data_IF_157880089390
#
_entry.id   IF_157880089390
#
_cell.length_a   1.000
_cell.length_b   1.000
_cell.length_c   1.000
_cell.angle_alpha   90.00
_cell.angle_beta   90.00
_cell.angle_gamma   90.00
#
_symmetry.space_group_name_H-M   'P 1'
#
loop_
_entity.id
_entity.type
_entity.pdbx_description
1 polymer ?
#
# COMPACT_ATOMS: atom_id res chain seq x y z
N UNK A 1 -17.17 -7.44 -21.76
CA UNK A 1 -18.42 -7.81 -20.69
C UNK A 1 -17.47 -7.50 -19.13
N UNK A 2 -17.34 -5.94 -18.52
CA UNK A 2 -17.27 -6.27 -16.95
C UNK A 2 -17.58 -7.30 -16.47
N UNK A 3 -16.51 -8.78 -16.17
CA UNK A 3 -17.15 -9.58 -15.13
C UNK A 3 -17.27 -9.31 -13.72
N UNK A 4 -18.62 -9.86 -13.49
CA UNK A 4 -18.85 -9.51 -11.69
C UNK A 4 -18.31 -9.20 -10.86
N UNK A 5 -16.86 -10.17 -10.91
CA UNK A 5 -15.67 -9.88 -10.02
C UNK A 5 -14.99 -8.35 -10.61
N UNK A 6 -15.08 -8.03 -11.50
CA UNK A 6 -14.45 -6.43 -11.43
C UNK A 6 -15.20 -5.39 -11.42
N UNK A 7 -16.72 -5.49 -11.20
CA UNK A 7 -17.55 -4.95 -10.91
C UNK A 7 -17.39 -4.88 -9.28
N UNK A 8 -17.38 -6.22 -8.68
CA UNK A 8 -17.67 -6.04 -7.48
C UNK A 8 -16.18 -5.34 -6.75
N UNK A 9 -14.91 -6.02 -7.36
CA UNK A 9 -14.07 -5.28 -7.01
C UNK A 9 -13.88 -3.75 -7.30
N UNK A 10 -13.75 -3.14 -8.24
CA UNK A 10 -14.08 -1.69 -8.53
C UNK A 10 -15.16 -0.85 -7.42
N UNK A 11 -16.39 -1.81 -7.06
CA UNK A 11 -17.26 -1.48 -5.84
C UNK A 11 -16.86 -1.17 -4.93
N UNK A 12 -16.15 -1.70 -4.19
CA UNK A 12 -15.51 -2.31 -3.13
C UNK A 12 -14.37 -0.72 -2.95
N UNK A 13 -13.61 -0.62 -3.53
CA UNK A 13 -12.66 0.13 -4.09
C UNK A 13 -12.92 1.38 -3.82
N UNK A 14 -13.94 1.56 -4.91
CA UNK A 14 -14.86 2.92 -4.47
C UNK A 14 -15.54 3.27 -3.73
N UNK A 15 -16.34 2.44 -2.82
CA UNK A 15 -17.19 2.79 -1.38
C UNK A 15 -15.75 3.23 -0.65
N UNK A 16 -14.70 2.38 -0.53
CA UNK A 16 -13.50 1.81 1.01
C UNK A 16 -12.99 3.65 0.31
N UNK A 17 -12.83 4.01 -0.89
CA UNK A 17 -12.40 5.36 -0.94
C UNK A 17 -13.50 6.22 -0.74
N UNK A 18 -14.39 6.39 -0.92
CA UNK A 18 -15.56 7.59 -0.75
C UNK A 18 -15.71 7.66 1.01
N UNK A 19 -15.73 6.25 1.09
CA UNK A 19 -15.92 6.38 2.74
C UNK A 19 -14.39 7.44 3.31
N UNK A 20 -13.78 6.76 3.24
CA UNK A 20 -12.29 7.51 3.55
C UNK A 20 -12.39 8.97 3.39
N UNK A 21 -12.45 9.30 1.87
CA UNK A 21 -12.74 10.90 1.89
C UNK A 21 -13.93 11.02 2.36
N UNK A 22 -15.23 11.06 2.70
CA UNK A 22 -16.03 11.51 3.32
C UNK A 22 -15.81 11.50 5.08
N UNK A 23 -14.70 10.82 5.68
CA UNK A 23 -14.28 11.28 7.03
C UNK A 23 -12.93 12.29 6.93
N UNK A 24 -12.59 12.86 5.86
CA UNK A 24 -11.30 13.82 5.69
C UNK A 24 -12.38 15.09 5.69
N UNK A 25 -14.16 15.03 5.77
CA UNK A 25 -14.26 16.27 5.96
C UNK A 25 -14.75 16.90 7.53
N UNK A 26 -14.59 15.75 8.35
CA UNK A 26 -14.48 15.94 9.71
C UNK A 26 -13.26 16.78 10.22
N UNK A 27 -13.70 17.99 11.32
CA UNK A 27 -12.42 18.77 11.46
C UNK A 27 -11.12 18.14 12.91
N UNK A 28 -11.88 16.88 13.05
CA UNK A 28 -10.84 16.08 14.71
C UNK A 28 -10.32 15.48 13.52
N UNK A 29 -10.93 14.73 12.38
CA UNK A 29 -10.11 13.69 11.45
C UNK A 29 -9.00 14.42 10.76
N UNK A 30 -9.07 15.33 10.45
CA UNK A 30 -8.03 16.27 9.63
C UNK A 30 -7.24 16.95 10.37
N UNK A 31 -7.50 16.99 11.73
CA UNK A 31 -6.03 17.19 13.08
C UNK A 31 -5.36 16.30 13.24
N UNK A 32 -5.52 14.90 13.15
CA UNK A 32 -5.54 14.02 13.54
C UNK A 32 -4.24 13.60 12.35
N UNK A 33 -4.89 13.85 10.99
CA UNK A 33 -4.26 13.42 9.48
C UNK A 33 -3.02 14.24 9.78
N UNK A 34 -3.28 15.29 9.75
CA UNK A 34 -2.07 16.79 9.84
C UNK A 34 -1.09 16.25 11.28
N UNK A 35 -1.53 15.49 12.37
CA UNK A 35 0.05 15.22 13.19
C UNK A 35 0.43 13.58 12.68
N UNK A 36 -0.23 13.36 11.74
CA UNK A 36 0.34 12.46 11.31
C UNK A 36 1.85 12.74 10.33
N UNK A 37 0.91 13.46 9.27
CA UNK A 37 1.73 14.20 8.32
C UNK A 37 2.81 15.11 9.01
N UNK A 38 2.47 15.87 9.82
CA UNK A 38 3.82 16.84 10.22
C UNK A 38 4.51 15.91 11.21
N UNK A 39 4.71 14.52 10.78
CA UNK A 39 5.54 13.98 12.50
C UNK A 39 6.52 13.13 11.04
N UNK A 40 6.46 13.52 9.63
CA UNK A 40 7.05 13.33 8.88
C UNK A 40 8.31 13.55 8.65
N UNK A 41 9.35 13.06 9.00
CA UNK A 41 10.77 13.34 8.93
C UNK A 41 11.72 12.46 7.90
N UNK A 42 12.48 13.05 7.38
CA UNK A 42 13.84 12.17 5.94
C UNK A 42 13.57 11.31 6.11
N UNK A 43 14.29 11.13 7.09
CA UNK A 43 14.84 9.76 7.81
C UNK A 43 13.66 8.34 7.28
N UNK A 44 12.36 8.77 7.14
CA UNK A 44 11.26 7.79 6.56
C UNK A 44 11.41 7.64 4.93
N UNK A 45 11.47 8.36 4.68
CA UNK A 45 11.80 8.48 3.05
C UNK A 45 13.17 8.04 2.88
N UNK A 46 14.52 8.20 3.40
CA UNK A 46 15.69 7.55 2.93
C UNK A 46 15.49 6.22 3.66
N UNK A 47 14.95 5.52 4.07
CA UNK A 47 14.96 4.29 4.50
C UNK A 47 14.19 3.62 3.59
N UNK A 48 12.76 4.45 2.95
CA UNK A 48 11.79 3.54 2.20
C UNK A 48 13.03 3.26 0.53
N UNK A 49 14.04 4.01 0.38
CA UNK A 49 14.98 3.85 -0.78
C UNK A 49 15.26 2.36 -0.90
N UNK A 50 16.14 1.59 0.05
CA UNK A 50 17.01 0.70 0.48
C UNK A 50 15.50 -0.84 0.47
N UNK A 51 14.58 -0.59 1.05
CA UNK A 51 13.51 -0.99 1.14
C UNK A 51 12.59 -1.37 -0.25
N UNK A 52 12.28 -0.43 -0.79
CA UNK A 52 11.72 -0.63 -2.03
C UNK A 52 12.86 -0.96 -2.95
N UNK A 53 13.99 -0.90 -3.05
CA UNK A 53 15.09 -1.54 -4.03
C UNK A 53 14.83 -2.93 -3.51
N UNK A 54 15.10 -3.33 -2.71
CA UNK A 54 14.89 -4.91 -1.84
C UNK A 54 13.69 -5.58 -2.41
N UNK A 55 12.60 -4.98 -2.35
CA UNK A 55 11.45 -5.21 -2.79
C UNK A 55 10.87 -5.78 -4.39
N UNK A 56 11.74 -4.54 -5.16
CA UNK A 56 11.94 -4.51 -6.50
C UNK A 56 12.33 -5.66 -6.91
N UNK A 57 14.06 -5.98 -6.23
CA UNK A 57 14.44 -7.22 -7.07
C UNK A 57 13.71 -8.77 -6.76
N UNK A 58 13.44 -8.87 -5.24
CA UNK A 58 12.81 -9.68 -4.90
C UNK A 58 11.65 -10.08 -5.57
N UNK A 59 10.95 -8.85 -6.19
CA UNK A 59 9.35 -9.08 -6.47
C UNK A 59 10.04 -9.78 -8.49
N UNK A 60 11.16 -8.84 -8.73
CA UNK A 60 11.85 -9.08 -9.87
C UNK A 60 11.89 -10.44 -10.14
N UNK A 61 12.61 -11.19 -9.12
CA UNK A 61 13.57 -12.34 -9.03
C UNK A 61 12.22 -13.40 -9.12
N UNK A 62 11.33 -13.18 -8.23
CA UNK A 62 10.19 -14.15 -8.21
C UNK A 62 9.08 -14.10 -9.25
N UNK A 63 8.83 -13.00 -9.81
CA UNK A 63 8.45 -13.17 -11.42
C UNK A 63 8.55 -13.94 -12.58
N UNK A 64 10.03 -13.89 -12.42
CA UNK A 64 10.37 -15.15 -13.08
C UNK A 64 9.77 -16.98 -12.91
N UNK A 65 9.76 -17.41 -12.12
CA UNK A 65 9.03 -18.19 -11.01
C UNK A 65 8.03 -18.67 -11.90
N UNK A 66 7.62 -20.00 -12.62
CA UNK A 66 6.42 -20.37 -12.76
C UNK A 66 5.33 -20.45 -11.75
N UNK A 67 3.70 -19.73 -12.21
CA UNK A 67 3.16 -19.77 -11.22
C UNK A 67 2.51 -18.47 -10.48
N UNK A 68 4.67 -18.00 -9.80
CA UNK A 68 4.28 -16.68 -8.95
C UNK A 68 3.89 -15.33 -9.61
N UNK A 69 3.92 -15.05 -11.10
CA UNK A 69 3.59 -14.11 -11.64
C UNK A 69 1.47 -13.94 -11.97
N UNK A 70 1.60 -15.25 -11.20
CA UNK A 70 -0.18 -15.14 -11.46
C UNK A 70 -0.92 -14.46 -9.96
N UNK A 71 -1.66 -13.52 -10.71
CA UNK A 71 -2.83 -12.90 -9.86
C UNK A 71 -4.26 -12.92 -10.35
N UNK A 72 -5.33 -12.76 -9.68
CA UNK A 72 -6.80 -12.98 -10.43
C UNK A 72 -6.96 -12.23 -11.08
N UNK A 73 -6.33 -11.19 -11.02
CA UNK A 73 -6.66 -9.85 -12.07
C UNK A 73 -5.99 -10.15 -13.54
N UNK A 74 -5.02 -10.77 -13.76
CA UNK A 74 -4.53 -11.65 -14.82
C UNK A 74 -5.59 -12.78 -15.26
N UNK A 75 -6.03 -13.74 -14.41
CA UNK A 75 -7.07 -14.74 -14.73
C UNK A 75 -8.54 -13.80 -15.63
N UNK A 76 -8.40 -12.52 -15.37
CA UNK A 76 -10.00 -12.09 -15.70
C UNK A 76 -9.20 -11.24 -17.26
N UNK A 77 -7.94 -11.40 -17.29
CA UNK A 77 -7.24 -10.96 -18.61
C UNK A 77 -6.82 -9.21 -17.96
N UNK A 78 -6.99 -9.06 -17.18
CA UNK A 78 -6.44 -7.62 -17.08
C UNK A 78 -4.88 -7.36 -16.73
N UNK A 79 -3.96 -6.84 -17.00
CA UNK A 79 -2.41 -6.48 -17.50
C UNK A 79 -2.49 -5.39 -16.22
N UNK A 80 -1.04 -5.21 -15.34
CA UNK A 80 -0.89 -4.64 -14.90
C UNK A 80 -1.57 -4.90 -13.46
N UNK A 81 -1.37 -3.51 -12.54
CA UNK A 81 -2.35 -3.77 -11.67
C UNK A 81 -3.92 -3.17 -11.54
N UNK A 82 -4.51 -3.68 -10.79
CA UNK A 82 -6.08 -3.71 -11.56
C UNK A 82 -6.69 -2.17 -10.53
N UNK A 83 -5.86 -2.10 -9.19
CA UNK A 83 -6.04 -0.99 -8.36
C UNK A 83 -5.85 0.92 -9.68
N UNK A 84 -4.76 0.36 -10.55
CA UNK A 84 -4.77 1.75 -11.46
C UNK A 84 -5.23 1.23 -12.81
N UNK A 85 -6.11 0.24 -12.54
CA UNK A 85 -7.48 0.43 -13.97
C UNK A 85 -7.42 -0.20 -15.19
N UNK A 86 -5.84 0.08 -15.77
CA UNK A 86 -5.21 -0.65 -17.00
C UNK A 86 -5.76 -1.25 -16.96
N UNK A 87 -6.74 -1.90 -18.66
CA UNK A 87 -6.95 -3.07 -18.92
C UNK A 87 -6.57 -2.75 -20.53
N UNK A 88 -6.34 -3.73 -21.49
CA UNK A 88 -5.81 -3.58 -22.67
C UNK A 88 -7.22 -3.38 -23.42
N UNK A 89 -8.58 -3.78 -22.80
CA UNK A 89 -9.89 -3.42 -23.84
C UNK A 89 -9.97 -1.32 -23.27
N UNK A 90 -9.59 -0.96 -22.37
CA UNK A 90 -10.01 0.20 -22.52
C UNK A 90 -8.74 1.86 -22.89
N UNK A 91 -7.68 1.18 -23.98
CA UNK A 91 -6.53 1.36 -24.34
C UNK A 91 -7.37 2.61 -25.35
N UNK A 92 -6.87 3.50 -25.15
CA UNK A 92 -7.18 4.70 -26.27
C UNK A 92 -8.54 5.80 -26.08
N UNK A 93 -8.89 5.40 -24.94
CA UNK A 93 -10.53 6.28 -24.71
C UNK A 93 -10.01 7.17 -23.58
N UNK A 94 -11.12 8.35 -23.04
CA UNK A 94 -10.65 8.97 -22.05
C UNK A 94 -10.57 8.75 -20.73
N UNK A 95 -11.49 7.67 -20.60
CA UNK A 95 -11.43 6.77 -19.65
C UNK A 95 -10.51 6.08 -18.53
N UNK A 96 -9.12 6.06 -19.61
CA UNK A 96 -8.70 5.62 -19.55
C UNK A 96 -7.33 5.93 -18.64
N UNK A 97 -7.63 7.84 -18.40
CA UNK A 97 -6.57 8.57 -17.49
C UNK A 97 -7.71 9.00 -16.68
N UNK A 98 -9.00 9.29 -16.71
CA UNK A 98 -10.17 9.80 -15.99
C UNK A 98 -10.11 8.88 -14.91
N UNK A 99 -10.38 8.08 -15.04
CA UNK A 99 -10.58 6.73 -14.07
C UNK A 99 -9.13 6.62 -13.00
N UNK A 100 -7.86 6.57 -13.41
CA UNK A 100 -6.77 6.23 -12.26
C UNK A 100 -6.63 7.88 -11.77
N UNK A 101 -6.56 8.83 -12.60
CA UNK A 101 -7.04 10.70 -11.87
C UNK A 101 -7.90 10.65 -10.55
N UNK A 102 -9.06 10.12 -11.03
CA UNK A 102 -10.14 10.35 -9.32
C UNK A 102 -9.74 9.29 -8.54
N UNK A 103 -8.71 8.55 -8.99
CA UNK A 103 -8.82 7.17 -8.00
C UNK A 103 -7.97 7.67 -7.20
N UNK A 104 -6.49 8.13 -7.54
CA UNK A 104 -5.61 8.75 -7.12
C UNK A 104 -5.87 10.13 -5.99
N UNK A 105 -6.93 10.94 -6.83
CA UNK A 105 -7.29 12.38 -6.16
C UNK A 105 -8.24 11.75 -5.14
N UNK A 106 -8.99 10.80 -4.67
CA UNK A 106 -9.54 10.06 -4.11
C UNK A 106 -8.92 9.44 -2.36
N UNK A 107 -7.84 8.45 -3.14
CA UNK A 107 -6.52 7.71 -2.61
C UNK A 107 -5.77 9.02 -1.61
N UNK A 108 -4.88 9.93 -2.00
CA UNK A 108 -4.10 10.34 -1.79
C UNK A 108 -4.42 11.17 -0.44
N UNK A 109 -5.46 11.83 -0.26
CA UNK A 109 -6.47 12.38 1.20
C UNK A 109 -6.33 11.63 2.52
N UNK A 110 -6.83 10.58 1.76
CA UNK A 110 -7.50 9.15 2.60
C UNK A 110 -6.21 8.26 3.14
N UNK A 111 -4.88 8.26 2.27
CA UNK A 111 -3.99 7.16 2.42
C UNK A 111 -2.78 7.40 3.63
N UNK A 112 -3.03 8.55 4.83
CA UNK A 112 -2.86 8.33 6.09
C UNK A 112 -3.41 7.50 6.94
N UNK A 113 -4.89 8.03 6.97
CA UNK A 113 -5.59 7.13 7.41
C UNK A 113 -5.91 5.34 6.94
N UNK A 114 -5.62 5.36 5.85
CA UNK A 114 -5.67 3.72 5.40
C UNK A 114 -4.03 3.07 5.82
N UNK A 115 -3.09 4.09 5.68
CA UNK A 115 -2.15 3.65 6.27
C UNK A 115 -2.02 3.15 7.73
N UNK A 116 -2.67 4.15 8.39
CA UNK A 116 -2.84 3.98 10.29
C UNK A 116 -3.84 2.72 10.53
N UNK A 117 -4.88 2.51 9.59
CA UNK A 117 -5.16 1.35 10.14
C UNK A 117 -4.81 0.03 9.43
N UNK A 118 -4.25 0.07 8.58
CA UNK A 118 -3.62 -1.20 8.37
C UNK A 118 -1.78 -1.42 9.38
N UNK A 119 -1.29 -0.16 9.43
CA UNK A 119 -0.90 -0.40 10.88
C UNK A 119 -1.18 -1.13 12.51
N UNK A 120 -2.40 -0.62 12.08
CA UNK A 120 -3.23 -0.63 13.69
C UNK A 120 -3.21 -2.60 13.93
N UNK A 121 -4.00 -2.97 12.73
CA UNK A 121 -4.12 -3.96 12.77
C UNK A 121 -2.95 -5.37 12.55
N UNK A 122 -1.77 -5.09 11.20
CA UNK A 122 -0.64 -5.86 11.49
C UNK A 122 -0.07 -5.98 12.49
N UNK A 123 0.28 -4.42 12.84
CA UNK A 123 1.34 -4.19 13.96
C UNK A 123 1.20 -3.99 15.35
N UNK A 124 0.45 -3.57 15.90
CA UNK A 124 -0.07 -3.64 17.52
C UNK A 124 -0.03 -4.64 17.90
N UNK A 125 0.93 -4.04 19.26
CA UNK A 125 0.98 -5.84 20.40
C UNK A 125 2.22 -6.03 19.77
N UNK A 126 3.20 -6.08 18.58
CA UNK A 126 4.50 -6.65 18.53
C UNK A 126 5.44 -6.73 19.36
N UNK A 127 5.45 -5.66 19.97
CA UNK A 127 6.18 -5.65 21.21
C UNK A 127 6.21 -6.99 21.97
N UNK A 128 5.42 -7.63 22.12
CA UNK A 128 4.94 -8.99 22.90
C UNK A 128 5.36 -10.03 22.03
N UNK A 129 5.44 -9.91 20.55
CA UNK A 129 5.19 -11.14 19.66
C UNK A 129 6.37 -11.58 19.76
N UNK A 130 6.56 -13.00 19.43
CA UNK A 130 7.33 -14.14 19.15
C UNK A 130 8.08 -13.37 17.43
N UNK A 131 9.76 -13.89 17.79
CA UNK A 131 9.76 -13.35 16.00
C UNK A 131 9.12 -13.97 15.33
N UNK A 132 9.06 -15.69 15.16
CA UNK A 132 7.89 -16.52 14.41
C UNK A 132 6.85 -15.91 14.00
N UNK A 133 6.22 -14.95 14.96
CA UNK A 133 4.94 -14.18 14.71
C UNK A 133 4.76 -12.96 13.99
N UNK A 134 6.38 -12.33 14.26
CA UNK A 134 6.29 -10.82 13.62
C UNK A 134 6.47 -11.24 11.92
N UNK A 135 7.73 -12.02 11.64
CA UNK A 135 8.04 -12.77 10.62
C UNK A 135 6.18 -13.62 9.79
N UNK A 136 5.63 -14.16 10.66
CA UNK A 136 4.46 -14.23 10.42
C UNK A 136 2.74 -13.20 9.75
N UNK A 137 3.37 -12.13 10.55
CA UNK A 137 2.82 -11.35 9.97
C UNK A 137 3.12 -9.98 9.46
N UNK A 138 4.51 -10.36 8.77
CA UNK A 138 4.51 -9.40 8.11
C UNK A 138 4.35 -10.39 6.14
N UNK A 139 4.36 -11.82 6.47
CA UNK A 139 4.22 -12.48 5.52
C UNK A 139 2.81 -12.23 4.65
N UNK A 140 2.00 -12.29 5.64
CA UNK A 140 0.24 -12.25 5.84
C UNK A 140 0.13 -10.77 5.44
N UNK A 141 0.60 -9.69 5.48
CA UNK A 141 0.52 -8.26 5.22
C UNK A 141 1.12 -8.44 3.66
N UNK A 142 2.55 -9.00 3.16
CA UNK A 142 2.48 -8.96 1.79
C UNK A 142 1.58 -9.72 1.00
N UNK A 143 0.92 -11.05 1.69
CA UNK A 143 0.42 -12.08 1.11
C UNK A 143 -1.25 -11.29 0.72
N UNK A 144 -1.61 -10.60 1.59
CA UNK A 144 -3.36 -9.81 1.56
C UNK A 144 -3.32 -9.28 0.22
N UNK A 145 -2.08 -8.89 -0.18
CA UNK A 145 -2.21 -7.88 -1.43
C UNK A 145 -2.81 -8.09 -2.49
N UNK A 146 -2.40 -9.65 -2.48
CA UNK A 146 -3.09 -10.36 -3.81
C UNK A 146 -4.47 -10.82 -3.89
N UNK A 147 -5.33 -10.46 -2.65
CA UNK A 147 -6.71 -10.75 -2.76
C UNK A 147 -6.91 -9.21 -3.71
N UNK A 148 -6.34 -8.11 -3.57
CA UNK A 148 -6.60 -6.80 -4.69
C UNK A 148 -5.90 -7.45 -6.15
N UNK A 149 -5.58 -8.31 -6.23
CA UNK A 149 -4.69 -8.89 -7.63
C UNK A 149 -3.46 -8.74 -7.96
N UNK A 150 -2.90 -8.37 -7.25
CA UNK A 150 -1.50 -8.50 -7.01
C UNK A 150 -0.88 -9.76 -7.21
N UNK A 151 0.11 -9.89 -8.28
CA UNK A 151 0.84 -11.61 -8.10
C UNK A 151 1.67 -12.08 -7.14
N UNK A 152 1.28 -13.09 -6.98
CA UNK A 152 1.78 -14.09 -5.83
C UNK A 152 3.12 -13.66 -4.89
N UNK A 153 4.27 -13.51 -6.33
CA UNK A 153 5.29 -13.26 -6.43
C UNK A 153 5.53 -11.98 -5.86
N UNK A 154 4.27 -10.70 -6.51
CA UNK A 154 4.69 -9.79 -5.66
C UNK A 154 4.20 -9.24 -4.44
N UNK A 155 3.35 -10.36 -3.88
CA UNK A 155 2.69 -9.99 -2.61
C UNK A 155 3.83 -10.74 -1.44
N UNK A 156 4.63 -12.05 -2.12
CA UNK A 156 6.09 -13.00 -1.41
C UNK A 156 6.65 -11.81 -0.77
N UNK A 157 7.00 -10.92 -2.01
CA UNK A 157 7.99 -9.55 -1.77
C UNK A 157 7.76 -8.62 -0.96
N UNK A 158 6.53 -8.30 -1.05
CA UNK A 158 5.88 -7.34 -0.35
C UNK A 158 5.91 -7.02 1.47
N UNK A 159 5.85 -8.83 2.06
CA UNK A 159 6.68 -9.02 3.08
C UNK A 159 8.01 -8.69 3.47
N UNK A 160 8.62 -7.76 3.02
CA UNK A 160 10.05 -7.23 3.05
C UNK A 160 9.53 -5.69 3.79
N UNK A 161 8.59 -4.96 2.93
CA UNK A 161 8.09 -3.85 3.67
C UNK A 161 6.85 -4.04 4.78
N UNK A 162 6.84 -5.12 4.56
CA UNK A 162 5.75 -5.50 6.27
C UNK A 162 6.81 -5.89 7.50
N UNK A 163 7.95 -6.37 7.20
CA UNK A 163 9.18 -6.68 8.18
C UNK A 163 9.69 -5.54 8.56
N UNK A 164 10.10 -4.39 7.42
CA UNK A 164 10.26 -2.81 7.90
C UNK A 164 9.46 -2.11 8.55
N UNK A 165 8.14 -2.02 8.60
CA UNK A 165 7.33 -1.18 8.94
C UNK A 165 6.89 -2.08 10.60
N UNK A 166 7.23 -3.20 10.82
CA UNK A 166 7.12 -4.02 12.29
C UNK A 166 8.51 -3.47 12.91
N UNK A 167 9.83 -2.88 12.28
CA UNK A 167 10.90 -2.94 12.59
C UNK A 167 11.05 -0.97 12.87
N UNK A 168 10.21 -0.20 11.78
CA UNK A 168 9.78 0.87 12.39
C UNK A 168 8.99 0.96 13.64
N UNK A 169 8.04 0.27 13.95
CA UNK A 169 7.05 0.04 15.13
C UNK A 169 7.18 -0.19 16.38
N UNK A 170 8.71 -1.53 16.48
CA UNK A 170 9.40 -1.38 17.48
C UNK A 170 10.02 -0.57 18.00
N UNK A 171 10.93 0.55 17.23
CA UNK A 171 11.49 1.59 16.82
C UNK A 171 10.75 2.47 17.92
N UNK A 172 9.20 2.81 17.34
CA UNK A 172 8.62 4.07 17.67
C UNK A 172 8.47 3.62 19.19
N UNK A 173 7.77 2.06 19.28
CA UNK A 173 7.61 2.04 20.75
C UNK A 173 8.94 2.05 21.63
N UNK A 174 10.09 1.82 21.34
CA UNK A 174 11.36 1.56 22.37
C UNK A 174 11.21 3.00 22.21
N UNK A 175 11.12 3.86 21.99
CA UNK A 175 11.65 5.66 22.21
C UNK A 175 10.62 5.96 22.70
N UNK A 176 8.85 5.60 22.89
CA UNK A 176 7.89 6.61 22.87
C UNK A 176 7.05 6.03 24.04
N UNK A 177 7.83 4.29 24.44
CA UNK A 177 7.16 3.55 25.78
C UNK A 177 5.81 3.43 25.35
N UNK A 178 5.00 3.45 24.12
CA UNK A 178 3.89 2.94 24.02
C UNK A 178 3.73 2.25 22.96
N UNK A 179 2.65 1.04 23.13
CA UNK A 179 1.93 0.80 21.49
C UNK A 179 1.53 2.21 20.29
N UNK A 180 0.95 2.70 21.09
CA UNK A 180 0.41 4.16 19.98
C UNK A 180 1.30 5.08 19.82
N UNK A 181 2.45 5.04 20.22
CA UNK A 181 3.46 5.45 19.38
C UNK A 181 4.74 4.56 18.81
N UNK A 182 4.27 3.33 18.65
CA UNK A 182 5.00 2.06 17.68
C UNK A 182 4.09 2.72 16.71
N UNK A 183 2.30 2.44 16.62
CA UNK A 183 1.87 2.71 15.36
C UNK A 183 2.26 3.48 14.72
N UNK A 184 2.28 5.25 15.58
CA UNK A 184 2.37 6.50 14.89
C UNK A 184 3.40 6.27 13.98
N UNK A 185 5.02 5.61 14.26
CA UNK A 185 6.23 5.74 13.84
C UNK A 185 6.26 4.58 12.42
N UNK A 186 5.38 3.35 12.81
CA UNK A 186 5.03 3.01 11.41
C UNK A 186 4.08 3.00 10.66
N UNK A 187 3.00 3.61 11.01
CA UNK A 187 2.42 4.78 10.32
C UNK A 187 3.22 5.71 9.07
N UNK A 188 4.08 6.72 9.89
CA UNK A 188 4.71 7.44 8.97
C UNK A 188 5.65 6.85 8.17
N UNK A 189 6.46 5.46 8.60
CA UNK A 189 6.93 5.06 7.44
C UNK A 189 6.72 4.61 6.67
N UNK A 190 5.21 3.75 6.89
CA UNK A 190 4.30 3.22 5.80
C UNK A 190 3.62 4.73 4.59
N UNK A 191 3.08 5.36 5.45
CA UNK A 191 2.92 6.86 4.46
C UNK A 191 4.23 7.25 3.43
N UNK A 192 5.32 7.34 4.19
CA UNK A 192 6.28 7.68 3.38
C UNK A 192 6.69 6.99 2.19
N UNK A 193 6.83 5.46 2.31
CA UNK A 193 6.84 4.55 1.51
C UNK A 193 5.91 4.78 0.32
N UNK A 194 4.41 4.93 0.70
CA UNK A 194 3.76 4.95 -0.39
C UNK A 194 3.58 6.39 -1.30
N UNK A 195 4.02 7.47 -0.36
CA UNK A 195 4.12 8.94 -1.13
C UNK A 195 5.08 8.48 -2.09
N UNK A 196 5.77 7.78 -1.82
CA UNK A 196 7.19 7.93 -2.23
C UNK A 196 7.24 7.13 -3.65
N UNK A 197 6.60 5.91 -3.69
CA UNK A 197 5.96 4.97 -4.85
C UNK A 197 5.14 5.90 -5.63
N UNK A 198 4.38 6.27 -4.99
CA UNK A 198 3.29 7.62 -6.11
C UNK A 198 4.24 8.33 -6.70
N UNK A 199 4.99 8.82 -6.10
CA UNK A 199 6.36 9.94 -7.30
C UNK A 199 6.73 9.28 -7.86
N UNK A 200 7.50 8.21 -7.66
CA UNK A 200 7.93 7.58 -8.90
C UNK A 200 7.29 6.69 -10.20
N UNK A 201 5.93 6.62 -9.35
CA UNK A 201 4.92 6.17 -10.71
C UNK A 201 5.03 7.25 -11.62
N UNK A 202 4.25 8.52 -10.77
CA UNK A 202 3.89 9.99 -11.10
C UNK A 202 5.32 10.45 -12.25
N UNK A 203 7.15 10.45 -11.46
CA UNK A 203 7.17 10.38 -12.68
C UNK A 203 7.73 9.64 -13.85
N UNK A 204 7.52 8.60 -13.83
CA UNK A 204 7.33 7.67 -14.89
C UNK A 204 6.54 7.73 -16.45
N UNK A 205 5.30 7.73 -15.57
CA UNK A 205 4.32 7.89 -16.52
C UNK A 205 4.68 9.29 -16.97
N UNK A 206 5.14 10.71 -16.25
CA UNK A 206 4.74 11.94 -16.90
C UNK A 206 6.36 11.90 -18.34
N UNK A 207 7.35 11.05 -17.70
CA UNK A 207 8.89 10.54 -18.75
C UNK A 207 8.29 10.00 -19.81
N UNK A 208 7.53 9.36 -19.96
CA UNK A 208 6.82 8.40 -20.91
C UNK A 208 7.23 7.20 -20.83
N UNK A 209 7.83 6.58 -19.52
CA UNK A 209 8.55 5.13 -19.26
C UNK A 209 7.74 4.37 -18.46
#
# INVERSE_FOLDING_TARGET
MLDLLTFAALAFVGVRLFSGTRLMARRDVRDHVLGIVRGLRLRHFLWCWPVLFAVLVVASALMLVPGLSWGWWSAIGGVGSPVLGVSSRDSGGPLEFVLPAVFVAMLLPALPLFAEAEEQRFRRGAECWSTRRRIGRAVQFGMIHCLIGIPIGVGMALSIGGGYFTWCYLRGFRAGGSPAAGVAESTRAHLAYNVTVFVIIAVALASGV
#
